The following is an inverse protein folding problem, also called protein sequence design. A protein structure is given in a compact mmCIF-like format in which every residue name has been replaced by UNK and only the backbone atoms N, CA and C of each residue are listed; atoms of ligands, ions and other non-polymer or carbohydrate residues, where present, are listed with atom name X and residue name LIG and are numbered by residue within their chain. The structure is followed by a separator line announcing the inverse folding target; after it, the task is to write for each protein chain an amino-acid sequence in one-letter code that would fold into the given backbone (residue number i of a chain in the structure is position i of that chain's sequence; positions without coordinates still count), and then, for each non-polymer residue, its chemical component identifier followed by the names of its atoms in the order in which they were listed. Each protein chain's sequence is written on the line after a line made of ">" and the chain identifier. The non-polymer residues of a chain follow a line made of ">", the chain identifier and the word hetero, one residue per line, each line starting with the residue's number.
data_IF_708693849165
#
_entry.id   IF_708693849165
#
_cell.length_a   1.000
_cell.length_b   1.000
_cell.length_c   1.000
_cell.angle_alpha   90.00
_cell.angle_beta   90.00
_cell.angle_gamma   90.00
#
_symmetry.space_group_name_H-M   'P 1'
#
loop_
_entity.id
_entity.type
_entity.pdbx_description
1 polymer ?
#
# COMPACT_ATOMS: atom_id res chain seq x y z
N UNK A 1 31.24 -21.25 -9.03
CA UNK A 1 29.40 -21.66 -9.32
C UNK A 1 28.75 -20.50 -8.24
N UNK A 2 29.51 -20.97 -7.17
CA UNK A 2 28.53 -20.19 -6.09
C UNK A 2 29.08 -18.93 -6.04
N UNK A 3 30.46 -18.18 -6.33
CA UNK A 3 30.41 -17.22 -6.20
C UNK A 3 30.04 -16.07 -7.40
N UNK A 4 29.73 -16.89 -8.43
CA UNK A 4 28.73 -15.64 -9.42
C UNK A 4 27.05 -15.82 -8.72
N UNK A 5 26.79 -16.66 -8.35
CA UNK A 5 25.75 -16.46 -7.23
C UNK A 5 25.29 -15.69 -6.46
N UNK A 6 26.28 -15.76 -5.42
CA UNK A 6 26.48 -15.03 -4.26
C UNK A 6 26.53 -13.33 -4.94
N UNK A 7 27.58 -12.77 -6.06
CA UNK A 7 27.47 -11.62 -6.44
C UNK A 7 26.02 -11.21 -7.19
N UNK A 8 24.84 -11.97 -7.48
CA UNK A 8 24.09 -11.70 -8.04
C UNK A 8 23.08 -11.35 -6.93
N UNK A 9 22.97 -12.42 -6.02
CA UNK A 9 22.41 -11.98 -4.82
C UNK A 9 22.91 -10.86 -4.36
N UNK A 10 24.10 -10.26 -4.22
CA UNK A 10 24.87 -8.92 -3.64
C UNK A 10 23.93 -7.62 -4.40
N UNK A 11 24.06 -7.62 -5.87
CA UNK A 11 23.62 -7.08 -6.74
C UNK A 11 21.66 -7.01 -6.49
N UNK A 12 21.08 -7.95 -6.45
CA UNK A 12 19.74 -7.93 -6.23
C UNK A 12 19.62 -7.05 -4.75
N UNK A 13 20.02 -7.33 -3.53
CA UNK A 13 20.22 -6.79 -2.63
C UNK A 13 20.76 -5.16 -1.99
N UNK A 14 21.33 -4.77 -3.38
CA UNK A 14 21.92 -3.48 -3.49
C UNK A 14 20.74 -3.07 -4.31
N UNK A 15 20.03 -3.06 -5.21
CA UNK A 15 18.97 -2.17 -5.69
C UNK A 15 17.76 -1.90 -4.50
N UNK A 16 17.35 -3.12 -3.68
CA UNK A 16 16.72 -3.04 -2.54
C UNK A 16 16.84 -1.85 -1.69
N UNK A 17 18.16 -2.35 -1.27
CA UNK A 17 18.87 -1.10 0.07
C UNK A 17 18.99 -0.09 -0.70
N UNK A 18 19.54 0.48 -1.76
CA UNK A 18 19.22 1.56 -2.31
C UNK A 18 17.76 2.15 -2.12
N UNK A 19 17.00 1.66 -2.27
CA UNK A 19 15.82 2.10 -2.15
C UNK A 19 15.09 1.83 -0.39
N UNK A 20 16.18 1.64 0.75
CA UNK A 20 15.39 1.81 1.61
C UNK A 20 14.94 2.57 2.15
N UNK A 21 15.52 3.83 1.99
CA UNK A 21 15.13 5.27 2.34
C UNK A 21 13.89 5.26 2.26
N UNK A 22 13.16 5.02 0.69
CA UNK A 22 12.31 5.05 0.47
C UNK A 22 10.96 3.86 0.55
N UNK A 23 11.31 3.25 0.67
CA UNK A 23 10.25 1.93 1.62
C UNK A 23 10.28 2.31 2.62
N UNK A 24 10.84 2.60 3.87
CA UNK A 24 10.85 2.64 5.00
C UNK A 24 9.85 4.40 5.11
N UNK A 25 10.30 5.28 3.96
CA UNK A 25 9.28 6.64 4.62
C UNK A 25 8.05 6.29 3.55
N UNK A 26 7.76 5.32 2.49
CA UNK A 26 6.05 4.85 2.38
C UNK A 26 5.45 3.58 3.39
N UNK A 27 6.46 3.41 3.91
CA UNK A 27 5.62 2.40 5.09
C UNK A 27 5.44 3.60 6.27
N UNK A 28 6.02 4.14 6.46
CA UNK A 28 5.38 5.07 7.78
C UNK A 28 4.46 6.18 6.93
N UNK A 29 4.38 6.63 6.32
CA UNK A 29 3.21 7.06 5.17
C UNK A 29 2.05 6.56 5.23
N UNK A 30 2.31 5.22 5.10
CA UNK A 30 1.14 4.57 4.54
C UNK A 30 0.44 3.91 6.15
N UNK A 31 1.19 3.51 7.32
CA UNK A 31 0.37 4.01 8.42
C UNK A 31 -0.22 5.24 9.17
N UNK A 32 0.48 6.22 8.73
CA UNK A 32 -0.49 7.82 8.69
C UNK A 32 -1.31 7.84 8.30
N UNK A 33 -1.49 7.28 7.05
CA UNK A 33 -2.83 6.99 6.24
C UNK A 33 -3.42 6.68 6.70
N UNK A 34 -3.26 5.20 7.01
CA UNK A 34 -4.44 4.41 7.84
C UNK A 34 -4.89 4.82 9.28
N UNK A 35 -4.04 5.44 10.11
CA UNK A 35 -4.45 6.00 11.19
C UNK A 35 -5.49 7.06 10.77
N UNK A 36 -5.17 8.07 10.07
CA UNK A 36 -6.23 9.62 9.83
C UNK A 36 -7.22 8.68 9.21
N UNK A 37 -7.09 7.50 8.34
CA UNK A 37 -8.38 6.82 8.05
C UNK A 37 -9.26 6.33 8.99
N UNK A 38 -8.76 5.52 9.72
CA UNK A 38 -9.47 5.01 11.18
C UNK A 38 -10.16 6.05 11.83
N UNK A 39 -9.94 7.46 11.75
CA UNK A 39 -10.72 8.10 12.64
C UNK A 39 -12.07 8.18 12.36
N UNK A 40 -12.20 7.93 10.83
CA UNK A 40 -13.64 7.42 10.27
C UNK A 40 -14.65 6.18 10.96
N UNK A 41 -16.16 6.04 10.91
CA UNK A 41 -16.39 4.69 11.53
C UNK A 41 -16.32 3.90 10.36
N UNK A 42 -16.15 4.18 8.74
CA UNK A 42 -16.12 3.07 8.16
C UNK A 42 -14.59 3.02 8.01
N UNK A 43 -13.57 3.76 8.53
CA UNK A 43 -12.60 3.89 8.07
C UNK A 43 -11.66 2.82 8.94
N UNK A 44 -12.52 2.37 10.11
CA UNK A 44 -12.03 1.35 10.97
C UNK A 44 -11.90 0.25 10.53
N UNK A 45 -13.03 -0.03 9.49
CA UNK A 45 -12.74 -1.64 8.75
C UNK A 45 -12.39 -1.79 7.60
N UNK A 46 -11.33 -0.82 7.21
CA UNK A 46 -10.94 -0.53 5.94
C UNK A 46 -9.47 -0.08 6.53
N UNK A 47 -9.05 0.38 7.69
CA UNK A 47 -7.56 1.02 8.01
C UNK A 47 -6.33 0.43 8.49
N UNK A 48 -6.51 -0.86 8.44
CA UNK A 48 -6.09 -2.05 8.92
C UNK A 48 -5.14 -2.21 7.45
N UNK A 49 -5.42 -2.51 5.93
CA UNK A 49 -5.05 -2.53 5.50
C UNK A 49 -3.62 -2.01 4.89
N UNK A 50 -3.87 -0.43 4.95
CA UNK A 50 -3.04 0.54 4.49
C UNK A 50 -1.83 0.46 5.73
N UNK A 51 -2.24 0.35 7.16
CA UNK A 51 -1.48 -0.05 8.50
C UNK A 51 -0.45 -1.40 8.17
N UNK A 52 -0.92 -2.12 7.85
CA UNK A 52 -0.23 -3.63 7.34
C UNK A 52 0.40 -3.00 6.33
N UNK A 53 0.23 -3.09 5.20
CA UNK A 53 1.27 -2.70 4.34
C UNK A 53 2.47 -1.86 4.72
N UNK A 54 2.41 -0.70 5.62
CA UNK A 54 3.48 0.14 5.90
C UNK A 54 4.41 -0.63 6.39
N UNK A 55 3.61 -1.86 7.22
CA UNK A 55 4.41 -2.65 8.85
C UNK A 55 5.09 -3.38 7.32
N UNK A 56 4.73 -4.12 6.42
CA UNK A 56 5.51 -4.97 5.56
C UNK A 56 6.92 -4.00 5.31
N UNK A 57 6.22 -2.59 4.49
CA UNK A 57 7.60 -2.33 3.60
C UNK A 57 8.54 -2.11 4.88
N UNK A 58 8.72 -1.51 6.44
CA UNK A 58 9.34 -1.87 7.13
C UNK A 58 10.24 -2.58 7.14
N UNK A 59 9.52 -4.01 7.36
CA UNK A 59 10.17 -5.50 7.52
C UNK A 59 11.02 -5.24 6.31
N UNK A 60 10.42 -5.38 4.92
CA UNK A 60 11.45 -5.61 3.88
C UNK A 60 12.61 -4.78 3.77
N UNK A 61 12.82 -3.29 4.36
CA UNK A 61 13.94 -2.82 4.64
C UNK A 61 14.51 -3.18 5.83
N UNK A 62 14.16 -3.65 7.00
CA UNK A 62 15.08 -4.55 8.04
C UNK A 62 15.57 -5.45 7.43
N UNK A 63 15.30 -6.42 6.40
CA UNK A 63 15.38 -7.59 6.09
C UNK A 63 16.35 -7.60 4.97
N UNK A 64 16.58 -6.33 3.73
CA UNK A 64 17.79 -6.32 3.34
C UNK A 64 18.66 -5.53 3.84
N UNK A 65 18.69 -4.58 4.95
CA UNK A 65 19.55 -4.41 5.49
C UNK A 65 20.57 -5.47 6.73
N UNK A 66 19.88 -6.63 7.15
CA UNK A 66 20.40 -7.78 7.26
C UNK A 66 20.99 -8.65 6.56
N UNK A 67 20.48 -8.66 5.01
CA UNK A 67 20.98 -9.12 4.52
C UNK A 67 22.07 -8.82 4.29
N UNK A 68 22.63 -7.69 4.04
CA UNK A 68 23.71 -6.67 4.20
C UNK A 68 25.10 -7.08 5.11
N UNK A 69 24.34 -7.25 6.25
CA UNK A 69 25.07 -7.44 7.63
C UNK A 69 25.70 -8.81 7.28
N UNK A 70 24.45 -9.63 7.20
CA UNK A 70 24.95 -11.19 7.39
C UNK A 70 25.56 -12.29 6.44
N UNK A 71 24.92 -11.47 5.28
CA UNK A 71 25.13 -12.33 4.13
C UNK A 71 24.55 -13.52 3.71
N UNK A 72 23.33 -13.90 4.68
CA UNK A 72 22.58 -14.81 4.59
C UNK A 72 21.43 -14.73 3.82
N UNK A 73 21.94 -15.86 2.66
CA UNK A 73 20.65 -15.59 1.46
C UNK A 73 18.90 -15.62 2.14
N UNK A 74 18.54 -16.64 3.60
CA UNK A 74 17.69 -16.53 4.18
C UNK A 74 17.38 -15.12 4.38
N UNK A 75 17.95 -14.09 4.72
CA UNK A 75 17.52 -12.80 4.98
C UNK A 75 17.06 -11.99 3.68
N UNK A 76 18.13 -12.48 2.64
CA UNK A 76 16.93 -11.64 1.00
C UNK A 76 16.01 -12.33 0.32
N UNK A 77 15.26 -13.61 0.98
CA UNK A 77 14.59 -14.06 0.54
C UNK A 77 13.24 -13.68 1.45
N UNK A 78 13.49 -13.75 2.83
CA UNK A 78 12.47 -13.00 3.37
C UNK A 78 11.87 -11.68 3.23
N UNK A 79 12.99 -10.89 2.34
CA UNK A 79 12.61 -9.50 2.37
C UNK A 79 11.87 -9.27 0.89
N UNK A 80 12.04 -10.14 0.06
CA UNK A 80 11.47 -10.65 -1.59
C UNK A 80 10.29 -11.20 -1.13
N UNK A 81 10.44 -11.80 -0.32
CA UNK A 81 8.86 -12.56 -0.22
C UNK A 81 7.60 -11.58 0.55
N UNK A 82 7.91 -10.60 1.58
CA UNK A 82 7.18 -9.18 2.03
C UNK A 82 7.14 -8.72 1.04
N UNK A 83 8.23 -8.05 0.20
CA UNK A 83 8.06 -6.98 -0.77
C UNK A 83 6.80 -7.62 -2.03
N UNK A 84 7.03 -9.35 -2.34
CA UNK A 84 5.81 -9.92 -2.99
C UNK A 84 4.29 -9.73 -2.29
N UNK A 85 4.23 -9.85 -0.66
CA UNK A 85 3.11 -9.96 -0.43
C UNK A 85 2.54 -8.10 -0.14
N UNK A 86 3.81 -7.35 0.06
CA UNK A 86 2.85 -6.07 -0.13
C UNK A 86 2.20 -5.52 -1.61
N UNK A 87 3.36 -5.93 -2.60
CA UNK A 87 2.61 -6.25 -4.36
C UNK A 87 1.39 -6.43 -4.37
N UNK A 88 1.46 -7.39 -3.82
CA UNK A 88 -0.17 -8.44 -3.70
C UNK A 88 -1.28 -7.60 -3.49
N UNK A 89 -1.03 -6.98 -2.23
CA UNK A 89 -1.91 -6.61 -1.30
C UNK A 89 -2.32 -5.13 -1.83
N UNK A 90 -1.37 -4.11 -2.40
CA UNK A 90 -0.94 -2.97 -3.23
C UNK A 90 -2.53 -3.17 -4.26
N UNK A 91 -2.00 -4.41 -5.19
CA UNK A 91 -2.77 -4.43 -6.23
C UNK A 91 -4.17 -4.85 -5.99
N UNK A 92 -4.48 -5.76 -4.93
CA UNK A 92 -6.07 -6.16 -4.33
C UNK A 92 -6.78 -4.50 -3.95
N UNK A 93 -6.07 -4.22 -3.34
CA UNK A 93 -6.55 -2.71 -2.53
C UNK A 93 -6.49 -1.48 -3.71
N UNK A 94 -6.17 -1.51 -4.48
CA UNK A 94 -6.00 -1.14 -5.57
C UNK A 94 -7.47 -1.14 -6.38
N UNK A 95 -7.43 -2.06 -6.80
CA UNK A 95 -8.59 -2.87 -7.53
C UNK A 95 -10.23 -2.43 -6.51
N UNK A 96 -9.92 -2.91 -5.51
CA UNK A 96 -11.07 -2.41 -4.55
C UNK A 96 -11.16 -1.11 -4.86
N UNK A 97 -10.35 -0.10 -4.56
CA UNK A 97 -9.98 1.21 -4.91
C UNK A 97 -10.74 1.94 -5.78
N UNK A 98 -10.41 1.19 -7.09
CA UNK A 98 -11.01 1.35 -8.46
C UNK A 98 -12.45 1.17 -8.32
N UNK A 99 -12.90 0.08 -8.31
CA UNK A 99 -14.50 -0.20 -8.06
C UNK A 99 -15.06 0.39 -7.11
N UNK A 100 -14.92 1.20 -5.39
CA UNK A 100 -15.39 1.75 -4.89
C UNK A 100 -15.43 3.64 -5.45
N UNK A 101 -14.21 3.44 -6.15
CA UNK A 101 -14.33 5.12 -6.80
C UNK A 101 -15.69 5.20 -8.24
N UNK A 102 -15.65 4.09 -8.84
CA UNK A 102 -16.57 4.35 -10.02
C UNK A 102 -17.99 3.91 -9.51
N UNK A 103 -18.27 3.03 -8.53
CA UNK A 103 -19.92 3.43 -7.54
C UNK A 103 -20.02 4.29 -6.72
N UNK A 104 -18.79 5.43 -6.49
CA UNK A 104 -18.90 6.76 -5.64
C UNK A 104 -19.86 7.56 -6.24
N UNK A 105 -18.64 7.72 -8.20
CA UNK A 105 -19.12 8.47 -8.98
C UNK A 105 -20.56 8.34 -9.50
N UNK A 106 -21.07 7.43 -9.81
CA UNK A 106 -22.22 6.63 -10.27
C UNK A 106 -23.14 7.37 -9.23
N UNK A 107 -23.20 7.40 -7.68
CA UNK A 107 -23.81 7.85 -6.56
C UNK A 107 -23.89 9.29 -6.96
N UNK A 108 -23.30 9.71 -6.50
CA UNK A 108 -22.74 11.29 -6.51
C UNK A 108 -23.51 12.05 -7.69
N UNK A 109 -23.17 11.17 -9.08
CA UNK A 109 -23.86 11.73 -10.28
C UNK A 109 -25.45 12.23 -10.04
N UNK A 110 -25.94 10.85 -9.99
CA UNK A 110 -27.37 10.26 -9.94
C UNK A 110 -28.07 11.20 -8.52
N UNK A 111 -27.19 11.29 -7.61
CA UNK A 111 -27.80 12.08 -6.32
C UNK A 111 -28.04 14.04 -6.30
N UNK A 112 -26.86 14.50 -7.32
CA UNK A 112 -26.64 15.19 -7.74
C UNK A 112 -28.23 15.88 -8.64
N UNK A 113 -28.45 15.16 -9.87
CA UNK A 113 -29.68 15.02 -10.52
C UNK A 113 -30.84 15.25 -9.62
N UNK A 114 -31.23 14.10 -9.32
CA UNK A 114 -32.03 13.80 -8.01
C UNK A 114 -32.42 15.42 -6.94
N UNK A 115 -31.42 15.74 -6.33
CA UNK A 115 -30.91 17.21 -5.73
C UNK A 115 -31.28 18.26 -6.27
N UNK A 116 -31.24 18.48 -7.60
CA UNK A 116 -31.39 19.85 -8.57
C UNK A 116 -32.85 19.53 -8.60
N UNK A 117 -33.28 18.29 -9.14
CA UNK A 117 -34.64 18.51 -9.71
C UNK A 117 -35.55 18.76 -8.05
N UNK A 118 -35.53 17.85 -7.20
CA UNK A 118 -36.04 18.52 -5.91
C UNK A 118 -35.81 20.07 -5.72
N UNK A 119 -34.89 20.80 -5.57
CA UNK A 119 -35.21 22.11 -5.23
C UNK A 119 -35.81 22.74 -6.55
N UNK A 120 -35.57 22.68 -7.54
CA UNK A 120 -36.07 23.54 -9.01
C UNK A 120 -37.91 23.16 -8.50
N UNK A 121 -38.52 21.55 -7.84
CA UNK A 121 -39.58 21.80 -7.77
C UNK A 121 -40.00 22.53 -6.87
N UNK A 122 -39.34 22.89 -5.55
CA UNK A 122 -39.40 23.95 -4.37
C UNK A 122 -40.00 25.33 -4.98
N UNK A 123 -38.96 25.52 -6.06
CA UNK A 123 -38.48 27.16 -6.60
C UNK A 123 -40.00 27.58 -7.69
N UNK A 124 -40.96 26.38 -7.97
CA UNK A 124 -42.38 26.75 -8.60
C UNK A 124 -43.88 27.09 -7.74
N UNK A 125 -43.18 26.47 -6.21
CA UNK A 125 -44.28 26.80 -5.32
C UNK A 125 -44.14 28.39 -4.70
#
# INVERSE_FOLDING_TARGET
>A
MEEQFNKILDKIAFHIYSASGWIKLLGILSIIAGITTALSVVGIVVAWIPIWMGVILLQVASKTEEYKITKESEALEEAMSKLKTYFVLQGAAALVGIIATVVGLIIALTSGLYLSNFFEGMSHY
#
